data_IF_950880743878
#
_entry.id   IF_950880743878
#
_cell.length_a   1.000
_cell.length_b   1.000
_cell.length_c   1.000
_cell.angle_alpha   90.00
_cell.angle_beta   90.00
_cell.angle_gamma   90.00
#
_symmetry.space_group_name_H-M   'P 1'
#
loop_
_entity.id
_entity.type
_entity.pdbx_description
1 polymer ?
#
# COMPACT_ATOMS: atom_id res chain seq x y z
N UNK A 1 -10.96 23.83 22.96
CA UNK A 1 -11.63 22.82 23.51
C UNK A 1 -10.39 21.90 24.36
N UNK A 2 -11.21 20.81 24.86
CA UNK A 2 -10.63 19.98 25.83
C UNK A 2 -9.46 18.84 24.83
N UNK A 3 -8.20 18.59 25.07
CA UNK A 3 -7.36 17.86 24.26
C UNK A 3 -7.32 16.31 24.70
N UNK A 4 -8.35 15.85 23.78
CA UNK A 4 -8.57 14.05 23.83
C UNK A 4 -7.20 13.09 23.71
N UNK A 5 -7.10 12.54 24.61
CA UNK A 5 -5.37 11.36 24.37
C UNK A 5 -6.32 9.71 24.48
N UNK A 6 -6.02 9.37 24.06
CA UNK A 6 -6.19 7.72 24.13
C UNK A 6 -4.62 7.08 23.53
N UNK A 7 -4.41 6.07 24.24
CA UNK A 7 -3.44 5.33 24.38
C UNK A 7 -3.36 3.92 24.80
N UNK A 8 -3.15 3.12 23.82
CA UNK A 8 -3.19 1.37 23.96
C UNK A 8 -1.64 0.86 23.48
N UNK A 9 -1.39 0.08 24.16
CA UNK A 9 -0.05 -0.88 23.73
C UNK A 9 -0.42 -1.93 23.32
N UNK A 10 0.12 -2.09 21.85
CA UNK A 10 -0.32 -3.90 20.93
C UNK A 10 0.84 -4.58 20.95
N UNK A 11 0.82 -6.13 21.19
CA UNK A 11 1.63 -6.57 21.64
C UNK A 11 1.33 -7.87 20.35
N UNK A 12 2.77 -7.88 19.66
CA UNK A 12 2.68 -9.42 19.01
C UNK A 12 3.41 -10.47 19.59
N UNK A 13 3.57 -11.71 19.15
CA UNK A 13 4.69 -12.58 19.67
C UNK A 13 6.37 -12.05 19.49
N UNK A 14 6.66 -10.88 18.72
CA UNK A 14 7.66 -10.67 18.51
C UNK A 14 7.91 -9.15 18.90
N UNK A 15 7.00 -7.94 18.99
CA UNK A 15 7.27 -6.91 19.08
C UNK A 15 6.04 -6.04 19.67
N UNK A 16 6.37 -4.95 20.45
CA UNK A 16 5.48 -4.57 21.52
C UNK A 16 5.08 -2.69 20.45
N UNK A 17 4.32 -2.50 20.46
CA UNK A 17 3.84 -0.85 19.75
C UNK A 17 2.75 0.06 20.60
N UNK A 18 3.17 0.71 20.22
CA UNK A 18 1.92 2.14 21.02
C UNK A 18 1.46 2.51 20.32
N UNK A 19 0.11 2.78 20.10
CA UNK A 19 -0.85 3.67 19.29
C UNK A 19 -0.97 4.88 20.09
N UNK A 20 -1.24 6.09 19.86
CA UNK A 20 -1.97 6.75 20.65
C UNK A 20 -2.36 8.06 19.42
N UNK A 21 -3.41 8.43 20.20
CA UNK A 21 -4.66 8.95 19.60
C UNK A 21 -5.08 10.50 19.64
N UNK A 22 -4.58 11.52 19.43
CA UNK A 22 -4.53 13.25 20.06
C UNK A 22 -5.83 13.49 19.02
N UNK A 23 -6.37 14.97 19.48
CA UNK A 23 -7.31 16.06 19.14
C UNK A 23 -6.02 17.03 18.60
N UNK A 24 -6.19 18.01 17.80
CA UNK A 24 -5.58 18.52 17.59
C UNK A 24 -6.34 19.85 17.15
N UNK A 25 -6.83 21.08 18.48
CA UNK A 25 -7.70 22.21 17.91
C UNK A 25 -7.07 23.31 16.70
N UNK A 26 -5.44 23.44 16.37
CA UNK A 26 -4.88 23.93 15.89
C UNK A 26 -5.34 23.77 14.64
N UNK A 27 -5.11 22.54 14.25
CA UNK A 27 -5.32 21.98 12.61
C UNK A 27 -6.48 21.34 12.35
N UNK A 28 -7.38 21.04 13.17
CA UNK A 28 -8.61 20.72 13.22
C UNK A 28 -8.61 18.90 12.94
N UNK A 29 -7.62 18.36 13.32
CA UNK A 29 -7.37 16.94 13.40
C UNK A 29 -7.90 16.24 14.40
N UNK A 30 -8.26 15.00 13.85
CA UNK A 30 -7.91 13.57 15.12
C UNK A 30 -6.85 13.20 14.27
N UNK A 31 -5.51 12.93 15.38
CA UNK A 31 -4.44 12.25 14.80
C UNK A 31 -3.99 10.97 15.58
N UNK A 32 -4.49 10.21 15.14
CA UNK A 32 -3.56 8.95 15.03
C UNK A 32 -2.35 8.60 14.90
N UNK A 33 -1.19 7.96 15.91
CA UNK A 33 0.70 8.03 15.68
C UNK A 33 0.47 6.57 16.20
N UNK A 34 1.44 5.76 15.51
CA UNK A 34 1.69 4.87 15.75
C UNK A 34 3.32 4.23 15.71
N UNK A 35 3.55 3.71 16.71
CA UNK A 35 5.02 3.70 17.21
C UNK A 35 5.75 2.25 17.25
N UNK A 36 6.67 1.93 17.28
CA UNK A 36 7.28 0.75 17.36
C UNK A 36 9.09 0.81 18.35
N UNK A 37 9.26 0.69 19.95
CA UNK A 37 10.35 1.40 20.52
C UNK A 37 10.42 2.69 20.25
N UNK A 38 9.78 3.62 21.11
CA UNK A 38 9.93 5.21 20.37
C UNK A 38 9.51 5.76 19.02
N UNK A 39 10.23 4.88 17.71
CA UNK A 39 9.78 5.33 16.47
C UNK A 39 8.69 5.51 16.05
N UNK A 40 8.36 6.97 15.63
CA UNK A 40 6.92 6.87 14.48
C UNK A 40 7.19 6.05 13.19
N UNK A 41 6.23 5.18 13.39
CA UNK A 41 5.88 4.02 11.90
C UNK A 41 4.92 4.97 10.79
N UNK A 42 4.20 5.45 11.94
CA UNK A 42 2.75 5.89 10.79
C UNK A 42 1.95 7.01 11.46
N UNK A 43 1.59 7.77 10.69
CA UNK A 43 0.14 8.55 11.48
C UNK A 43 -0.44 8.83 10.40
N UNK A 44 -2.12 8.63 10.78
CA UNK A 44 -3.36 8.77 10.03
C UNK A 44 -4.08 10.02 10.57
N UNK A 45 -4.58 10.83 10.05
CA UNK A 45 -5.66 11.71 10.34
C UNK A 45 -6.93 11.66 9.95
N UNK A 46 -7.79 12.36 10.51
CA UNK A 46 -9.31 12.24 9.90
C UNK A 46 -9.80 14.13 10.44
N UNK A 47 -10.20 14.44 9.70
CA UNK A 47 -10.77 15.90 9.90
C UNK A 47 -11.74 16.17 11.32
N UNK A 48 -11.79 17.15 11.96
CA UNK A 48 -12.79 17.58 12.75
C UNK A 48 -13.94 18.16 12.39
N UNK A 49 -15.01 18.00 12.06
CA UNK A 49 -16.43 18.48 11.84
C UNK A 49 -16.71 19.25 12.43
N UNK A 50 -17.03 20.90 12.22
CA UNK A 50 -16.84 21.90 13.05
C UNK A 50 -18.09 21.46 13.94
N UNK A 51 -19.72 20.53 13.95
CA UNK A 51 -20.78 20.14 14.65
C UNK A 51 -20.32 19.47 15.78
N UNK A 52 -19.04 18.71 15.62
CA UNK A 52 -18.39 17.87 16.78
C UNK A 52 -17.76 18.48 17.94
N UNK A 53 -18.74 18.80 18.78
CA UNK A 53 -18.07 18.92 20.30
C UNK A 53 -18.02 18.45 21.40
N UNK A 54 -17.59 18.96 22.40
CA UNK A 54 -17.23 17.84 23.81
C UNK A 54 -17.56 16.61 23.60
N UNK A 55 -18.61 15.97 23.96
CA UNK A 55 -18.72 14.78 24.05
C UNK A 55 -19.04 13.91 22.93
N UNK A 56 -19.26 14.59 21.98
CA UNK A 56 -19.66 13.79 20.64
C UNK A 56 -18.09 13.89 19.85
N UNK A 57 -17.39 15.01 20.05
CA UNK A 57 -15.67 14.67 19.98
C UNK A 57 -15.30 14.00 20.44
N UNK A 58 -15.03 13.91 21.46
CA UNK A 58 -14.40 12.79 22.29
C UNK A 58 -14.89 11.24 21.58
N UNK A 59 -16.01 10.88 21.59
CA UNK A 59 -16.63 9.81 21.18
C UNK A 59 -16.15 9.42 19.72
N UNK A 60 -15.90 9.93 18.68
CA UNK A 60 -15.65 10.53 17.23
C UNK A 60 -13.84 10.21 17.60
N UNK A 61 -13.22 10.51 18.31
CA UNK A 61 -11.86 10.59 18.47
C UNK A 61 -11.42 9.17 19.12
N UNK A 62 -12.29 8.42 20.34
CA UNK A 62 -12.28 7.15 20.72
C UNK A 62 -12.33 5.63 19.66
N UNK A 63 -13.50 5.98 18.62
CA UNK A 63 -14.34 5.02 17.50
C UNK A 63 -12.97 5.46 16.76
N UNK A 64 -12.22 6.53 16.18
CA UNK A 64 -11.22 6.29 16.00
C UNK A 64 -9.90 5.75 15.71
N UNK A 65 -9.76 6.03 17.05
CA UNK A 65 -8.64 5.09 17.97
C UNK A 65 -8.73 3.65 18.27
N UNK A 66 -9.99 3.32 18.53
CA UNK A 66 -10.66 1.84 18.73
C UNK A 66 -10.24 1.18 16.70
N UNK A 67 -10.85 1.79 16.05
CA UNK A 67 -10.83 1.34 14.86
C UNK A 67 -9.30 1.48 14.32
N UNK A 68 -8.27 2.12 14.31
CA UNK A 68 -6.66 1.98 13.81
C UNK A 68 -6.06 1.04 14.96
N UNK A 69 -6.99 0.82 16.19
CA UNK A 69 -6.56 -0.46 17.06
C UNK A 69 -6.36 -2.06 16.24
N UNK A 70 -7.76 -2.04 16.09
CA UNK A 70 -8.17 -3.12 15.76
C UNK A 70 -7.88 -3.74 14.30
N UNK A 71 -7.48 -2.15 13.51
CA UNK A 71 -6.85 -2.76 12.21
C UNK A 71 -5.31 -3.00 12.29
N UNK A 72 -4.47 -2.71 13.05
CA UNK A 72 -3.15 -3.48 13.50
C UNK A 72 -3.36 -4.81 14.04
N UNK A 73 -4.21 -5.02 14.87
CA UNK A 73 -3.92 -6.21 15.97
C UNK A 73 -4.46 -7.12 14.72
N UNK A 74 -5.75 -7.22 13.76
CA UNK A 74 -6.03 -8.08 12.95
C UNK A 74 -4.93 -8.24 12.04
N UNK A 75 -4.03 -7.53 11.53
CA UNK A 75 -2.73 -7.62 10.20
C UNK A 75 -2.08 -8.61 11.50
N UNK A 76 -1.47 -8.36 12.80
CA UNK A 76 -0.75 -9.23 13.58
C UNK A 76 -1.40 -10.58 13.42
N UNK A 77 -2.41 -10.17 14.29
CA UNK A 77 -3.61 -12.21 13.66
C UNK A 77 -3.51 -12.61 12.96
N UNK A 78 -3.33 -11.82 12.04
CA UNK A 78 -3.42 -12.54 10.61
C UNK A 78 -1.68 -12.99 10.38
N UNK A 79 -0.56 -12.82 10.30
CA UNK A 79 0.37 -13.13 10.35
C UNK A 79 1.04 -14.07 11.38
N UNK A 80 0.48 -14.16 12.66
CA UNK A 80 0.31 -15.12 12.96
C UNK A 80 -0.07 -16.32 12.54
N UNK A 81 -1.48 -16.62 12.02
CA UNK A 81 -2.43 -17.43 11.84
C UNK A 81 -1.36 -18.34 10.54
N UNK A 82 -1.23 -16.78 9.22
CA UNK A 82 -0.53 -17.56 8.13
C UNK A 82 0.96 -17.78 8.48
N UNK A 83 1.04 -18.01 9.55
CA UNK A 83 2.98 -18.77 10.09
C UNK A 83 3.29 -20.02 9.24
N UNK A 84 2.08 -20.96 9.34
CA UNK A 84 2.22 -22.25 9.01
C UNK A 84 1.59 -22.55 7.44
N UNK A 85 1.18 -20.99 7.10
CA UNK A 85 0.26 -21.26 5.70
C UNK A 85 1.84 -21.35 4.19
N UNK A 86 1.37 -22.20 3.33
CA UNK A 86 1.93 -22.38 2.16
C UNK A 86 1.59 -21.52 1.01
N UNK A 87 0.94 -20.30 1.64
CA UNK A 87 0.30 -19.72 0.38
C UNK A 87 1.31 -18.49 0.04
N UNK A 88 2.39 -18.65 -0.86
CA UNK A 88 3.17 -17.22 -0.80
C UNK A 88 2.30 -15.60 -1.46
N UNK A 89 1.16 -15.74 -1.96
CA UNK A 89 0.84 -14.54 -2.42
C UNK A 89 -0.49 -14.41 -1.24
N UNK A 90 -0.67 -14.97 -0.28
CA UNK A 90 -1.22 -14.31 1.08
C UNK A 90 0.08 -13.79 2.04
N UNK A 91 0.94 -13.93 2.05
CA UNK A 91 2.07 -13.76 2.39
C UNK A 91 3.01 -12.22 1.84
N UNK A 92 2.57 -12.61 0.53
CA UNK A 92 3.33 -11.08 -0.12
C UNK A 92 1.93 -9.96 0.20
N UNK A 93 0.82 -10.42 0.15
CA UNK A 93 -0.49 -9.46 0.60
C UNK A 93 -0.22 -8.93 1.92
N UNK A 94 0.02 -10.05 2.73
CA UNK A 94 0.25 -9.43 3.86
C UNK A 94 1.51 -8.08 4.19
N UNK A 95 2.27 -8.84 3.61
CA UNK A 95 4.00 -7.97 4.01
C UNK A 95 3.67 -6.39 3.17
N UNK A 96 3.01 -6.79 1.96
CA UNK A 96 2.08 -5.16 1.52
C UNK A 96 1.46 -4.34 2.24
N UNK A 97 0.85 -5.00 3.25
CA UNK A 97 -0.29 -4.20 4.14
C UNK A 97 0.63 -3.77 5.28
N UNK A 98 1.60 -4.38 5.75
CA UNK A 98 2.77 -3.93 6.61
C UNK A 98 3.44 -3.14 6.28
N UNK A 99 4.20 -2.94 4.72
CA UNK A 99 4.66 -1.62 4.37
C UNK A 99 4.19 -0.32 4.25
N UNK A 100 2.44 -0.60 4.24
CA UNK A 100 2.16 1.06 3.93
C UNK A 100 1.79 1.20 5.10
N UNK A 101 1.68 0.65 6.65
CA UNK A 101 2.02 0.89 7.98
C UNK A 101 3.09 1.27 8.48
N UNK A 102 4.89 1.20 8.09
CA UNK A 102 5.35 1.73 8.10
C UNK A 102 6.06 0.27 8.92
N UNK A 103 5.46 -0.94 9.11
CA UNK A 103 6.06 -1.60 9.52
C UNK A 103 6.47 -2.82 8.75
N UNK A 104 7.82 -2.03 8.30
CA UNK A 104 8.68 -2.67 7.23
C UNK A 104 9.30 -3.66 7.90
N UNK A 105 9.94 -3.99 8.65
CA UNK A 105 10.25 -5.14 9.53
C UNK A 105 9.62 -6.47 9.38
N UNK A 106 8.24 -6.54 9.82
CA UNK A 106 7.23 -7.60 9.83
C UNK A 106 7.06 -7.91 8.02
N UNK A 107 6.96 -6.75 7.46
CA UNK A 107 6.97 -6.81 5.88
C UNK A 107 8.23 -7.61 5.40
N UNK A 108 9.28 -7.06 6.14
CA UNK A 108 10.54 -7.77 5.10
C UNK A 108 10.20 -10.08 5.64
N UNK A 109 9.88 -10.30 6.89
CA UNK A 109 9.77 -11.29 7.33
C UNK A 109 8.74 -12.05 6.34
N UNK A 110 7.44 -11.12 5.80
CA UNK A 110 6.29 -11.80 5.20
C UNK A 110 6.81 -11.97 3.81
N UNK A 111 7.59 -11.39 3.33
CA UNK A 111 8.23 -11.22 1.92
C UNK A 111 9.41 -12.59 1.63
N UNK A 112 10.04 -12.61 2.85
CA UNK A 112 11.25 -13.32 2.96
C UNK A 112 10.42 -15.13 2.90
N UNK A 113 9.58 -15.13 3.64
CA UNK A 113 8.62 -16.41 3.61
C UNK A 113 8.17 -16.69 2.33
N UNK A 114 7.61 -15.64 1.74
CA UNK A 114 6.59 -15.73 0.45
C UNK A 114 7.53 -16.07 -0.82
N UNK A 115 8.61 -15.63 -0.43
CA UNK A 115 10.32 -15.86 -1.73
C UNK A 115 10.52 -17.49 -1.28
N UNK A 116 10.35 -17.83 -0.37
CA UNK A 116 10.81 -19.17 0.10
C UNK A 116 9.83 -20.38 -0.89
N UNK A 117 8.38 -19.41 -0.22
CA UNK A 117 7.13 -20.07 -0.52
C UNK A 117 6.95 -20.72 -2.12
N UNK A 118 7.47 -19.73 -3.27
CA UNK A 118 6.84 -19.41 -4.06
C UNK A 118 8.30 -18.68 -4.67
N UNK A 119 9.51 -18.71 -5.22
CA UNK A 119 10.54 -18.42 -5.75
C UNK A 119 10.86 -18.12 -7.38
N UNK A 120 9.09 -18.31 -7.79
CA UNK A 120 9.14 -17.92 -9.27
C UNK A 120 8.24 -16.63 -9.52
N UNK A 121 7.84 -16.26 -8.82
CA UNK A 121 7.20 -14.73 -8.60
C UNK A 121 7.62 -13.63 -8.44
N UNK A 122 8.07 -12.85 -9.39
CA UNK A 122 9.57 -11.92 -9.73
C UNK A 122 8.86 -10.41 -8.78
N UNK A 123 7.37 -10.14 -9.14
CA UNK A 123 6.99 -9.56 -7.95
C UNK A 123 7.25 -9.55 -6.53
N UNK A 124 7.15 -10.93 -5.91
CA UNK A 124 7.61 -11.02 -4.72
C UNK A 124 8.81 -10.51 -4.34
N UNK A 125 9.55 -10.80 -4.97
CA UNK A 125 11.41 -10.02 -5.05
C UNK A 125 11.12 -8.40 -4.73
N UNK A 126 10.00 -8.06 -5.69
CA UNK A 126 10.29 -6.11 -6.41
C UNK A 126 10.13 -6.16 -4.79
N UNK A 127 8.88 -6.41 -4.20
CA UNK A 127 8.03 -6.17 -3.02
C UNK A 127 9.50 -6.52 -1.69
N UNK A 128 10.19 -7.33 -1.64
CA UNK A 128 11.09 -7.25 -0.60
C UNK A 128 12.17 -6.64 -0.72
N UNK A 129 13.02 -6.70 -2.34
CA UNK A 129 13.90 -5.25 -2.54
C UNK A 129 13.57 -3.76 -1.80
N UNK A 130 12.06 -3.45 -1.79
CA UNK A 130 11.54 -2.61 -1.48
C UNK A 130 11.48 -2.33 0.29
N UNK A 131 11.47 -3.42 0.62
CA UNK A 131 11.40 -3.59 2.35
C UNK A 131 12.65 -3.18 2.80
N UNK A 132 13.65 -4.34 2.20
CA UNK A 132 14.82 -4.06 2.62
C UNK A 132 15.53 -2.99 2.40
N UNK A 133 15.06 -1.99 1.26
CA UNK A 133 15.27 -0.76 1.12
C UNK A 133 14.86 -0.03 2.34
N UNK A 134 13.60 0.19 2.58
CA UNK A 134 12.90 1.12 3.84
C UNK A 134 13.26 0.93 5.43
N UNK A 135 14.53 -0.64 5.17
CA UNK A 135 14.98 -0.93 6.69
C UNK A 135 16.46 -0.58 6.21
N UNK A 136 17.03 -0.24 5.54
CA UNK A 136 18.43 0.58 5.10
C UNK A 136 19.21 -1.04 4.77
N UNK A 137 18.87 -2.43 5.01
CA UNK A 137 19.87 -3.51 4.00
C UNK A 137 19.68 -3.25 2.89
N UNK A 138 20.95 -2.43 2.54
CA UNK A 138 20.91 -1.43 0.67
C UNK A 138 21.03 -3.08 0.21
N UNK A 139 22.38 -3.35 0.53
CA UNK A 139 23.25 -4.74 -0.22
C UNK A 139 21.83 -5.79 -0.37
N UNK A 140 21.25 -6.15 0.48
CA UNK A 140 19.98 -7.26 0.51
C UNK A 140 18.80 -6.66 -0.71
N UNK A 141 18.86 -5.38 -0.76
CA UNK A 141 17.67 -4.77 -1.72
C UNK A 141 18.43 -4.97 -3.09
N UNK A 142 19.11 -4.47 -2.99
CA UNK A 142 19.85 -4.57 -4.63
C UNK A 142 20.18 -5.54 -5.20
N UNK A 143 20.72 -6.91 -4.33
CA UNK A 143 20.42 -8.16 -4.95
C UNK A 143 19.39 -8.63 -4.94
N UNK A 144 18.37 -8.40 -4.94
CA UNK A 144 17.28 -9.04 -4.69
C UNK A 144 16.01 -8.32 -5.76
N UNK A 145 16.24 -7.02 -5.97
CA UNK A 145 15.93 -6.35 -7.25
C UNK A 145 16.38 -6.70 -8.49
N UNK A 146 17.62 -6.70 -8.44
CA UNK A 146 18.07 -7.85 -9.46
C UNK A 146 17.56 -8.72 -9.90
N UNK A 147 17.47 -10.02 -9.31
CA UNK A 147 16.54 -10.96 -9.38
C UNK A 147 15.02 -10.90 -9.72
N UNK A 148 14.74 -9.60 -9.24
CA UNK A 148 13.08 -9.74 -9.69
C UNK A 148 13.58 -9.17 -11.02
N UNK A 149 14.40 -8.10 -11.59
CA UNK A 149 14.52 -8.02 -12.81
C UNK A 149 14.98 -8.67 -14.05
N UNK A 150 15.82 -9.75 -13.77
CA UNK A 150 16.50 -10.97 -14.58
C UNK A 150 15.67 -11.99 -14.43
N UNK A 151 14.09 -11.93 -13.35
CA UNK A 151 13.06 -12.93 -14.03
C UNK A 151 12.19 -11.93 -14.87
N UNK A 152 12.19 -10.24 -14.78
CA UNK A 152 10.97 -10.30 -15.61
C UNK A 152 11.48 -8.58 -15.63
N UNK A 153 12.04 -8.03 -16.48
CA UNK A 153 13.14 -7.06 -17.08
C UNK A 153 11.69 -6.03 -17.75
N UNK A 154 10.56 -6.35 -18.12
CA UNK A 154 9.65 -5.18 -18.54
C UNK A 154 9.13 -4.53 -17.24
N UNK A 155 9.19 -4.34 -16.23
CA UNK A 155 8.22 -3.99 -15.79
C UNK A 155 9.04 -2.28 -15.18
N UNK A 156 8.60 -1.33 -15.06
CA UNK A 156 9.11 0.00 -14.89
C UNK A 156 9.38 0.26 -13.24
N UNK A 157 8.21 -0.33 -12.63
CA UNK A 157 8.88 -0.39 -11.11
C UNK A 157 10.28 -0.58 -10.87
N UNK A 158 10.43 -2.17 -11.26
CA UNK A 158 11.19 -2.56 -10.87
C UNK A 158 12.86 -2.10 -11.07
N UNK A 159 13.13 -1.48 -12.09
CA UNK A 159 13.90 -0.55 -12.60
C UNK A 159 14.51 0.79 -11.70
N UNK A 160 12.71 1.62 -11.20
CA UNK A 160 12.86 2.60 -10.33
C UNK A 160 12.81 2.01 -8.35
N UNK A 161 12.30 0.84 -8.42
CA UNK A 161 12.83 0.40 -6.88
C UNK A 161 14.33 0.35 -7.19
N UNK A 162 14.69 -0.73 -7.89
CA UNK A 162 16.40 -0.77 -7.71
C UNK A 162 17.22 0.78 -8.25
N UNK A 163 16.80 1.82 -8.63
CA UNK A 163 17.06 2.76 -8.70
C UNK A 163 17.45 3.91 -7.19
N UNK A 164 16.33 3.55 -7.06
CA UNK A 164 16.10 4.06 -5.10
C UNK A 164 17.01 3.70 -4.51
N UNK A 165 17.26 2.25 -4.87
CA UNK A 165 18.32 1.06 -3.32
C UNK A 165 19.84 2.08 -3.93
N UNK A 166 20.04 2.06 -5.38
CA UNK A 166 21.90 3.03 -5.52
C UNK A 166 21.41 4.01 -5.15
N UNK A 167 20.08 4.90 -5.64
CA UNK A 167 20.27 6.51 -4.86
C UNK A 167 20.73 6.76 -3.16
N UNK A 168 19.82 5.56 -2.47
CA UNK A 168 20.31 5.62 -0.92
C UNK A 168 21.49 5.19 -0.65
N UNK A 169 22.52 4.42 -1.48
CA UNK A 169 23.65 4.07 -1.16
C UNK A 169 24.63 5.22 -2.00
N UNK A 170 24.10 6.06 -2.69
CA UNK A 170 24.54 7.47 -2.95
C UNK A 170 25.51 7.13 -4.59
N UNK A 171 25.19 5.73 -5.04
CA UNK A 171 25.81 5.29 -6.42
C UNK A 171 24.62 6.25 -7.33
N UNK A 172 24.96 7.47 -7.67
CA UNK A 172 24.04 8.12 -8.34
C UNK A 172 24.31 7.31 -9.84
N UNK A 173 25.38 7.30 -10.69
CA UNK A 173 25.30 6.85 -11.67
C UNK A 173 24.58 5.15 -12.19
N UNK A 174 24.73 4.68 -10.99
CA UNK A 174 23.77 3.38 -11.09
C UNK A 174 22.26 3.55 -10.69
N UNK A 175 21.75 4.53 -10.16
CA UNK A 175 20.84 5.31 -9.61
C UNK A 175 20.09 5.62 -10.85
N UNK A 176 20.71 6.58 -12.24
CA UNK A 176 20.42 7.30 -13.25
C UNK A 176 20.19 6.31 -14.10
N UNK A 177 21.03 5.33 -14.49
CA UNK A 177 21.15 3.79 -15.35
C UNK A 177 19.60 3.67 -15.27
N UNK A 178 19.67 3.33 -13.84
CA UNK A 178 17.91 2.27 -13.36
C UNK A 178 16.87 2.92 -13.95
N UNK A 179 16.95 4.82 -13.58
CA UNK A 179 15.36 5.69 -13.81
C UNK A 179 15.86 5.94 -14.92
N UNK A 180 16.86 5.55 -16.12
CA UNK A 180 16.54 5.96 -17.27
C UNK A 180 15.49 4.65 -18.11
N UNK A 181 15.89 3.55 -17.60
CA UNK A 181 15.28 1.77 -17.75
C UNK A 181 14.01 2.16 -17.20
N UNK A 182 13.61 2.56 -16.73
CA UNK A 182 11.94 2.86 -15.82
C UNK A 182 11.29 3.83 -16.87
N UNK A 183 11.87 4.89 -17.27
CA UNK A 183 11.32 5.99 -17.90
C UNK A 183 11.06 5.58 -19.39
N UNK A 184 12.20 5.01 -20.11
CA UNK A 184 11.97 4.04 -20.83
C UNK A 184 10.94 3.08 -21.42
N UNK A 185 10.60 2.35 -20.25
CA UNK A 185 9.85 0.82 -20.03
C UNK A 185 8.35 1.82 -19.81
N UNK A 186 8.44 2.94 -19.47
CA UNK A 186 7.12 3.59 -19.10
C UNK A 186 6.93 5.21 -18.86
N UNK A 187 6.99 5.59 -19.82
CA UNK A 187 7.11 7.52 -20.68
C UNK A 187 5.92 8.17 -19.94
N UNK A 188 5.07 7.54 -18.89
CA UNK A 188 4.09 7.97 -18.33
C UNK A 188 4.37 7.79 -16.75
N UNK A 189 5.93 7.11 -16.05
CA UNK A 189 6.34 7.22 -15.26
C UNK A 189 6.62 8.37 -13.87
N UNK A 190 6.03 9.35 -14.07
CA UNK A 190 5.87 10.54 -13.16
C UNK A 190 7.19 10.54 -12.24
N UNK A 191 6.87 9.71 -11.20
CA UNK A 191 7.88 9.29 -10.15
C UNK A 191 9.77 8.58 -10.37
N UNK A 192 9.63 8.14 -11.52
CA UNK A 192 10.78 8.03 -12.13
C UNK A 192 11.74 8.92 -12.36
N UNK A 193 10.92 9.85 -13.13
CA UNK A 193 11.30 11.45 -13.43
C UNK A 193 11.60 12.23 -12.36
N UNK A 194 10.81 12.04 -11.56
CA UNK A 194 11.06 12.81 -9.86
C UNK A 194 12.30 12.23 -9.43
N UNK A 195 12.64 10.98 -9.31
CA UNK A 195 13.93 10.61 -8.89
C UNK A 195 14.86 10.40 -9.95
N UNK A 196 15.09 10.79 -10.73
CA UNK A 196 15.86 11.01 -11.47
C UNK A 196 16.22 12.26 -11.58
N UNK A 197 15.58 13.12 -11.30
CA UNK A 197 16.00 14.90 -11.36
C UNK A 197 16.62 14.92 -9.67
N UNK A 198 15.93 13.54 -8.85
CA UNK A 198 16.78 13.96 -7.38
C UNK A 198 18.40 13.47 -7.27
N UNK A 199 18.62 12.15 -8.50
CA UNK A 199 19.82 11.56 -8.81
C UNK A 199 20.69 12.49 -9.18
N UNK A 200 20.54 13.04 -10.22
CA UNK A 200 21.23 14.30 -10.63
C UNK A 200 21.87 15.29 -9.96
N UNK A 201 20.35 15.66 -8.51
CA UNK A 201 21.03 16.88 -7.56
C UNK A 201 22.34 16.09 -6.60
N UNK A 202 21.76 14.97 -6.32
CA UNK A 202 22.77 14.35 -5.19
C UNK A 202 24.13 14.20 -6.31
N UNK A 203 23.82 13.53 -7.36
CA UNK A 203 25.35 13.31 -7.79
C UNK A 203 26.34 15.05 -7.74
N UNK A 204 25.35 16.25 -7.83
CA UNK A 204 25.84 17.59 -8.00
C UNK A 204 26.85 17.56 -6.61
N UNK A 205 25.86 17.17 -5.44
CA UNK A 205 26.82 17.44 -4.17
C UNK A 205 27.53 16.14 -4.25
N UNK A 206 27.66 15.27 -4.24
CA UNK A 206 28.57 14.06 -3.99
C UNK A 206 29.55 14.04 -4.88
N UNK A 207 29.28 14.40 -5.94
CA UNK A 207 30.55 14.48 -7.01
C UNK A 207 31.35 13.14 -7.89
N UNK A 208 29.98 12.02 -7.66
CA UNK A 208 30.44 10.89 -7.62
C UNK A 208 31.00 10.50 -9.03
N UNK A 209 30.24 11.21 -10.11
CA UNK A 209 30.26 11.32 -11.65
C UNK A 209 30.26 12.31 -12.45
N UNK A 210 31.16 13.06 -13.09
CA UNK A 210 31.59 13.80 -13.60
C UNK A 210 30.90 14.36 -14.89
N UNK A 211 29.71 13.30 -15.58
CA UNK A 211 29.42 13.15 -16.93
C UNK A 211 28.01 14.09 -16.34
N UNK A 212 27.36 13.01 -15.24
CA UNK A 212 26.43 13.38 -14.84
C UNK A 212 26.24 14.57 -14.24
N UNK A 213 27.35 15.51 -13.69
CA UNK A 213 27.15 17.03 -13.44
C UNK A 213 26.71 18.35 -14.70
N UNK A 214 27.33 17.38 -15.66
CA UNK A 214 26.90 18.26 -17.08
C UNK A 214 25.94 18.53 -17.05
N UNK A 215 25.25 20.23 -17.46
CA UNK A 215 23.94 20.40 -17.59
C UNK A 215 23.20 20.12 -16.46
N UNK A 216 23.60 20.07 -15.36
CA UNK A 216 23.02 19.06 -13.82
C UNK A 216 21.90 19.97 -14.10
N UNK A 217 21.66 21.47 -13.67
CA UNK A 217 20.13 22.34 -13.41
C UNK A 217 19.50 21.95 -14.24
N UNK A 218 19.87 22.00 -15.96
CA UNK A 218 18.72 21.76 -17.03
C UNK A 218 18.18 20.56 -16.60
N UNK A 219 19.25 19.20 -16.89
CA UNK A 219 18.56 17.78 -16.56
C UNK A 219 17.55 17.38 -15.56
N UNK A 220 17.56 18.56 -14.12
CA UNK A 220 17.22 18.65 -13.03
C UNK A 220 15.40 19.18 -13.21
N UNK A 221 15.57 20.58 -13.79
CA UNK A 221 14.37 20.94 -14.59
C UNK A 221 13.60 20.50 -15.69
N UNK A 222 13.54 19.69 -16.46
CA UNK A 222 13.53 19.18 -17.62
C UNK A 222 12.77 17.83 -16.92
N UNK A 223 13.58 16.80 -15.72
CA UNK A 223 12.89 15.92 -15.38
C UNK A 223 11.88 16.34 -14.35
N UNK A 224 12.02 17.49 -13.59
CA UNK A 224 11.00 17.60 -12.80
C UNK A 224 9.29 18.56 -13.81
N UNK A 225 9.97 19.07 -14.79
CA UNK A 225 8.73 19.39 -15.81
C UNK A 225 7.88 18.27 -16.15
N UNK A 226 8.60 17.27 -16.58
CA UNK A 226 7.81 16.03 -17.19
C UNK A 226 7.26 14.96 -16.01
N UNK A 227 7.87 15.63 -14.84
CA UNK A 227 6.91 14.76 -13.55
C UNK A 227 5.82 15.42 -13.65
N UNK A 228 6.21 16.91 -13.75
CA UNK A 228 5.03 17.51 -13.68
C UNK A 228 3.32 17.52 -14.20
N UNK A 229 4.15 17.44 -15.37
CA UNK A 229 3.07 17.18 -16.71
C UNK A 229 2.49 16.23 -16.37
N UNK A 230 3.11 14.58 -16.59
CA UNK A 230 2.50 13.87 -15.86
C UNK A 230 1.19 13.80 -15.11
N UNK A 231 1.70 14.58 -13.66
CA UNK A 231 1.40 14.05 -12.46
C UNK A 231 1.23 15.40 -12.08
N UNK A 232 0.16 16.88 -11.67
CA UNK A 232 0.41 17.52 -11.20
C UNK A 232 0.82 18.07 -9.83
N UNK A 233 0.73 16.62 -9.27
CA UNK A 233 1.18 16.75 -7.63
C UNK A 233 2.81 16.80 -7.15
N UNK A 234 3.24 16.89 -8.75
CA UNK A 234 5.05 16.94 -8.57
C UNK A 234 5.09 18.27 -8.98
N UNK A 235 3.92 19.32 -8.95
CA UNK A 235 4.53 21.00 -8.57
C UNK A 235 4.09 21.13 -7.88
N UNK A 236 4.80 21.35 -6.96
CA UNK A 236 4.56 21.84 -5.54
C UNK A 236 5.34 22.95 -4.79
N UNK A 237 5.47 23.50 -3.52
CA UNK A 237 6.51 24.08 -2.93
C UNK A 237 7.73 24.30 -2.76
N UNK A 238 8.01 22.60 -1.98
CA UNK A 238 9.24 22.16 -2.51
C UNK A 238 9.85 22.19 -3.68
N UNK A 239 9.56 22.05 -4.23
CA UNK A 239 10.02 21.64 -5.95
C UNK A 239 10.58 23.03 -6.08
N UNK A 240 9.58 24.29 -6.23
CA UNK A 240 10.09 25.15 -6.16
C UNK A 240 11.00 26.12 -5.90
N UNK A 241 11.24 25.76 -4.21
CA UNK A 241 12.30 25.92 -3.00
C UNK A 241 13.55 25.09 -3.71
N UNK A 242 13.67 23.47 -4.49
CA UNK A 242 14.57 23.34 -4.93
C UNK A 242 14.99 24.00 -6.21
N UNK A 243 14.33 24.15 -6.80
CA UNK A 243 14.69 24.78 -8.28
C UNK A 243 15.79 26.13 -7.83
N UNK A 244 15.10 26.88 -6.59
CA UNK A 244 15.87 28.28 -6.64
C UNK A 244 17.40 28.20 -5.76
N UNK A 245 17.39 26.74 -4.84
CA UNK A 245 18.64 26.94 -4.13
C UNK A 245 19.56 25.74 -5.15
N UNK A 246 19.06 25.51 -6.32
CA UNK A 246 19.67 25.18 -7.32
C UNK A 246 20.23 26.17 -8.20
N UNK A 247 19.54 27.18 -8.56
CA UNK A 247 19.87 27.87 -9.18
C UNK A 247 21.25 29.18 -8.33
N UNK A 248 21.35 29.07 -7.00
CA UNK A 248 22.38 29.12 -6.14
C UNK A 248 23.09 28.25 -6.19
N UNK A 249 23.45 26.83 -6.55
CA UNK A 249 24.53 25.56 -6.47
C UNK A 249 24.42 25.37 -4.76
N UNK A 250 22.91 25.34 -3.80
CA UNK A 250 23.27 24.57 -2.70
C UNK A 250 22.08 23.34 -2.96
N UNK A 251 23.26 22.26 -3.64
CA UNK A 251 22.65 21.30 -3.82
C UNK A 251 22.35 20.04 -2.91
N UNK A 252 23.08 20.33 -1.52
CA UNK A 252 22.18 19.39 -0.37
C UNK A 252 20.68 19.78 -0.01
N UNK A 253 20.53 20.99 -0.08
CA UNK A 253 19.23 21.81 0.51
C UNK A 253 18.76 21.29 -0.77
N UNK A 254 18.54 21.82 -2.03
CA UNK A 254 17.96 21.03 -2.90
C UNK A 254 17.33 19.69 -2.67
N UNK A 255 19.00 18.56 -2.08
CA UNK A 255 18.10 17.42 -2.83
C UNK A 255 17.38 17.72 -1.39
N UNK A 256 17.14 17.72 -0.14
CA UNK A 256 16.85 17.70 1.28
C UNK A 256 15.81 18.58 0.86
N UNK A 257 15.01 19.11 -0.04
CA UNK A 257 13.74 20.16 -0.39
C UNK A 257 12.99 19.12 -1.25
N UNK A 258 13.99 18.41 -2.19
CA UNK A 258 13.13 17.33 -3.27
C UNK A 258 12.44 15.71 -2.34
N UNK A 259 13.28 15.82 -0.95
CA UNK A 259 12.84 14.75 -0.52
C UNK A 259 11.38 14.90 -0.03
N UNK A 260 11.81 15.84 0.88
CA UNK A 260 10.71 16.84 1.78
C UNK A 260 8.88 16.93 0.82
N UNK A 261 9.39 17.43 -0.97
CA UNK A 261 8.26 17.36 -1.73
C UNK A 261 7.99 16.34 -2.10
N UNK A 262 8.06 15.16 -2.41
CA UNK A 262 8.37 14.02 -2.46
C UNK A 262 7.29 12.79 -1.76
N UNK A 263 7.48 13.60 -0.06
CA UNK A 263 6.79 12.77 1.00
C UNK A 263 5.92 13.61 1.42
N UNK A 264 5.66 14.43 0.43
CA UNK A 264 4.30 15.51 0.80
C UNK A 264 2.98 15.13 -0.86
N UNK A 265 3.88 14.49 -1.71
CA UNK A 265 3.04 13.68 -2.75
C UNK A 265 2.28 12.67 -2.60
N UNK A 266 0.70 13.03 -1.85
CA UNK A 266 -0.19 12.01 -1.82
C UNK A 266 -0.44 11.47 -3.03
N UNK A 267 -0.03 10.14 -2.95
CA UNK A 267 -0.54 9.25 -3.86
C UNK A 267 -2.13 9.37 -4.26
N UNK A 268 -2.48 10.06 -5.45
CA UNK A 268 -3.14 10.20 -6.05
C UNK A 268 -4.77 9.22 -5.51
N UNK A 269 -4.21 8.09 -5.09
CA UNK A 269 -5.41 6.59 -4.64
C UNK A 269 -4.61 6.21 -3.43
N UNK A 270 -4.50 6.48 -2.03
CA UNK A 270 -4.73 5.39 -1.03
C UNK A 270 -6.24 4.59 -1.24
N UNK A 271 -5.57 3.74 -2.22
CA UNK A 271 -5.91 2.00 -2.18
C UNK A 271 -5.74 1.51 -1.50
N UNK A 272 -5.91 1.79 0.16
CA UNK A 272 -5.26 0.68 1.16
C UNK A 272 -6.97 0.09 1.55
N UNK A 273 -8.09 0.64 1.49
CA UNK A 273 -9.17 0.27 2.08
C UNK A 273 -9.60 -1.32 0.74
N UNK A 274 -8.60 -0.92 -0.21
CA UNK A 274 -9.08 -2.23 -0.56
C UNK A 274 -7.77 -3.43 -0.18
N UNK A 275 -6.87 -3.37 -0.26
CA UNK A 275 -5.95 -4.22 0.56
C UNK A 275 -6.36 -4.72 1.84
N UNK A 276 -7.38 -3.50 2.56
CA UNK A 276 -7.95 -3.61 3.82
C UNK A 276 -9.06 -4.71 3.88
N UNK A 277 -9.93 -4.45 2.58
CA UNK A 277 -10.44 -5.31 2.98
C UNK A 277 -10.62 -6.80 2.09
N UNK A 278 -9.35 -7.43 1.27
CA UNK A 278 -9.30 -8.67 1.03
C UNK A 278 -8.25 -8.91 2.45
N UNK A 279 -8.27 -8.29 2.96
CA UNK A 279 -7.23 -9.20 4.28
C UNK A 279 -8.17 -9.82 5.02
N UNK A 280 -9.30 -8.50 5.37
CA UNK A 280 -10.46 -9.08 6.57
C UNK A 280 -11.59 -10.05 5.54
N UNK A 281 -11.82 -9.97 4.42
CA UNK A 281 -11.94 -11.60 3.55
C UNK A 281 -11.50 -12.36 3.31
N UNK A 282 -10.20 -12.61 3.98
CA UNK A 282 -9.21 -13.51 3.99
C UNK A 282 -9.24 -13.90 5.81
N UNK A 283 -9.34 -12.99 6.06
CA UNK A 283 -9.13 -13.27 7.54
C UNK A 283 -10.86 -13.88 8.21
N UNK A 284 -11.28 -13.41 7.60
CA UNK A 284 -12.65 -13.73 8.54
C UNK A 284 -13.52 -14.81 7.46
N UNK A 285 -12.94 -15.12 5.94
CA UNK A 285 -13.66 -16.11 5.28
C UNK A 285 -15.09 -15.82 5.08
N UNK A 286 -15.95 -17.33 5.30
CA UNK A 286 -17.21 -17.17 5.47
C UNK A 286 -18.22 -16.19 6.52
N UNK A 287 -17.52 -15.73 7.26
CA UNK A 287 -17.46 -14.58 7.97
C UNK A 287 -18.30 -13.42 8.15
N UNK A 288 -17.53 -13.02 6.73
CA UNK A 288 -17.78 -11.53 6.11
C UNK A 288 -19.01 -11.35 5.98
N UNK A 289 -19.64 -10.10 6.43
CA UNK A 289 -21.02 -10.08 6.48
C UNK A 289 -21.41 -9.30 5.07
N UNK A 290 -22.55 -9.68 4.55
CA UNK A 290 -23.30 -9.01 2.97
C UNK A 290 -22.81 -7.64 4.02
N UNK A 291 -22.93 -6.82 4.68
CA UNK A 291 -23.09 -5.60 5.08
C UNK A 291 -21.60 -4.85 4.62
N UNK A 292 -20.47 -5.43 5.38
CA UNK A 292 -19.21 -5.02 5.09
C UNK A 292 -19.40 -5.10 3.81
N UNK A 293 -19.04 -6.12 2.34
CA UNK A 293 -19.04 -6.04 1.55
C UNK A 293 -19.42 -5.05 0.93
N UNK A 294 -20.76 -4.96 0.91
CA UNK A 294 -21.79 -3.41 0.47
C UNK A 294 -21.01 -2.14 0.77
N UNK A 295 -20.56 -1.85 1.72
CA UNK A 295 -19.89 -0.80 2.44
C UNK A 295 -18.76 -0.73 1.46
N UNK A 296 -17.25 -1.79 0.84
CA UNK A 296 -16.63 -1.32 0.17
C UNK A 296 -16.84 -1.76 -1.25
N UNK A 297 -17.90 -2.37 -1.45
CA UNK A 297 -18.31 -2.01 -3.14
C UNK A 297 -19.08 -0.66 -3.50
N UNK A 298 -19.57 -0.07 -2.90
CA UNK A 298 -20.16 1.51 -2.66
C UNK A 298 -18.46 2.42 -2.77
N UNK A 299 -17.73 2.45 -1.81
CA UNK A 299 -16.37 2.72 -1.26
C UNK A 299 -15.83 2.93 -2.78
N UNK A 300 -15.48 1.32 -3.30
CA UNK A 300 -15.06 1.00 -4.72
C UNK A 300 -15.79 2.29 -5.85
N UNK A 301 -17.17 2.39 -5.74
CA UNK A 301 -17.88 2.87 -6.70
C UNK A 301 -18.04 4.75 -6.73
N UNK A 302 -17.45 5.12 -4.92
CA UNK A 302 -17.14 6.73 -4.80
C UNK A 302 -15.62 6.85 -5.71
N UNK A 303 -14.65 6.13 -5.58
CA UNK A 303 -13.49 5.99 -6.12
C UNK A 303 -13.74 6.17 -7.98
N UNK A 304 -14.27 5.08 -7.85
CA UNK A 304 -14.62 5.32 -9.75
C UNK A 304 -14.98 6.66 -10.32
N UNK A 305 -16.07 7.28 -9.34
CA UNK A 305 -17.12 8.69 -10.14
C UNK A 305 -15.67 9.78 -9.75
N UNK A 306 -14.95 9.66 -9.07
CA UNK A 306 -13.81 10.53 -8.90
C UNK A 306 -12.72 10.00 -9.74
N UNK A 307 -12.17 9.06 -10.20
CA UNK A 307 -11.15 8.31 -10.80
C UNK A 307 -11.78 7.22 -11.94
N UNK A 308 -12.41 8.44 -13.25
CA UNK A 308 -13.21 7.23 -13.98
C UNK A 308 -12.04 6.33 -14.89
N UNK A 309 -10.93 7.03 -15.00
CA UNK A 309 -10.07 6.28 -15.89
C UNK A 309 -9.40 5.46 -15.72
N UNK A 310 -9.84 5.04 -14.42
CA UNK A 310 -8.47 3.90 -13.40
C UNK A 310 -9.52 2.49 -13.17
N UNK A 311 -8.56 1.97 -14.40
CA UNK A 311 -8.89 0.51 -14.82
C UNK A 311 -8.84 -0.74 -13.84
N UNK A 312 -7.90 -0.12 -12.62
CA UNK A 312 -7.82 -1.21 -11.26
C UNK A 312 -9.04 -1.40 -10.29
N UNK A 313 -9.64 -0.33 -10.59
CA UNK A 313 -11.22 0.39 -9.74
C UNK A 313 -12.05 -0.89 -10.24
N UNK A 314 -12.03 -0.79 -11.11
CA UNK A 314 -13.03 -1.49 -11.99
C UNK A 314 -12.92 -3.06 -11.92
N UNK A 315 -11.92 -3.46 -11.88
CA UNK A 315 -11.11 -4.82 -11.58
C UNK A 315 -11.42 -5.31 -10.37
N UNK A 316 -11.15 -4.54 -9.20
CA UNK A 316 -11.78 -4.65 -7.80
C UNK A 316 -13.17 -4.32 -7.67
N UNK A 317 -13.58 -3.76 -8.40
CA UNK A 317 -15.38 -3.69 -8.51
C UNK A 317 -15.42 -5.08 -8.56
N UNK A 318 -15.08 -5.48 -9.76
CA UNK A 318 -15.94 -7.03 -10.52
C UNK A 318 -15.35 -8.30 -9.01
N UNK A 319 -13.99 -7.80 -8.64
CA UNK A 319 -14.01 -8.71 -7.82
C UNK A 319 -14.58 -8.76 -6.06
N UNK A 320 -15.18 -7.56 -6.13
CA UNK A 320 -15.81 -7.55 -4.91
C UNK A 320 -17.14 -7.94 -4.86
N UNK A 321 -17.60 -8.17 -6.04
CA UNK A 321 -19.28 -9.12 -6.98
C UNK A 321 -18.93 -10.21 -6.90
N UNK A 322 -17.89 -10.83 -7.01
CA UNK A 322 -17.45 -11.90 -7.07
C UNK A 322 -17.55 -12.13 -5.82
N UNK A 323 -17.37 -11.63 -4.93
CA UNK A 323 -17.15 -12.24 -3.30
C UNK A 323 -18.65 -11.95 -2.58
N UNK A 324 -19.13 -11.21 -3.34
CA UNK A 324 -20.92 -10.76 -2.47
C UNK A 324 -21.92 -12.24 -3.46
N UNK A 325 -21.22 -12.37 -4.47
CA UNK A 325 -22.03 -13.47 -5.19
C UNK A 325 -22.06 -14.85 -4.58
N UNK A 326 -20.48 -15.18 -4.28
CA UNK A 326 -20.48 -15.96 -3.28
C UNK A 326 -20.77 -16.52 -2.13
N UNK A 327 -21.10 -14.83 -1.29
CA UNK A 327 -21.96 -14.95 -0.28
C UNK A 327 -23.67 -14.96 -0.24
N UNK A 328 -24.01 -14.46 -0.96
CA UNK A 328 -25.13 -14.74 -1.54
C UNK A 328 -25.55 -16.39 -1.94
N UNK A 329 -24.87 -17.03 -2.44
CA UNK A 329 -24.87 -18.10 -2.89
C UNK A 329 -24.79 -18.80 -1.44
N UNK A 330 -23.88 -18.80 -0.70
CA UNK A 330 -23.65 -19.65 0.66
C UNK A 330 -25.04 -19.88 0.99
N UNK A 331 -25.65 -18.63 1.73
CA UNK A 331 -26.93 -17.82 2.33
C UNK A 331 -27.76 -18.65 1.47
N UNK A 332 -28.60 -19.01 0.38
CA UNK A 332 -29.08 -20.08 -0.66
C UNK A 332 -28.91 -21.03 -0.50
N UNK A 333 -28.01 -22.25 -0.34
CA UNK A 333 -27.52 -23.05 0.34
C UNK A 333 -27.98 -23.14 1.89
N UNK A 334 -27.79 -22.87 2.59
CA UNK A 334 -28.17 -22.75 3.95
C UNK A 334 -29.90 -22.96 4.07
N UNK A 335 -30.40 -22.00 2.92
CA UNK A 335 -31.90 -22.00 3.40
C UNK A 335 -32.33 -22.97 2.47
N UNK A 336 -32.14 -23.73 1.18
CA UNK A 336 -32.31 -25.20 1.14
C UNK A 336 -32.19 -26.12 1.74
N UNK A 337 -30.96 -26.24 2.45
CA UNK A 337 -30.89 -27.03 4.01
C UNK A 337 -31.95 -26.70 4.69
N UNK A 338 -32.49 -25.78 5.31
CA UNK A 338 -33.33 -25.17 6.33
C UNK A 338 -35.00 -26.03 5.87
N UNK A 339 -35.35 -25.88 4.22
CA UNK A 339 -35.98 -26.63 3.78
C UNK A 339 -36.43 -28.11 3.37
N UNK A 340 -34.86 -28.76 2.99
CA UNK A 340 -34.77 -29.77 3.28
C UNK A 340 -35.11 -30.68 4.98
N UNK A 341 -34.42 -29.64 6.08
CA UNK A 341 -34.60 -29.78 6.98
C UNK A 341 -36.29 -30.52 7.52
N UNK A 342 -37.25 -29.55 7.14
CA UNK A 342 -38.46 -29.37 7.22
C UNK A 342 -39.27 -30.18 6.27
N UNK A 343 -38.62 -30.62 5.48
CA UNK A 343 -39.51 -31.91 3.93
C UNK A 343 -38.25 -32.31 3.56
N UNK A 344 -37.68 -33.60 3.99
CA UNK A 344 -36.43 -34.35 3.19
C UNK A 344 -36.99 -34.88 1.99
N UNK A 345 -37.80 -34.68 1.90
CA UNK A 345 -38.64 -35.29 0.07
C UNK A 345 -38.62 -34.39 -0.74
N UNK A 346 -38.55 -33.25 -0.35
CA UNK A 346 -39.01 -32.01 -1.35
C UNK A 346 -37.82 -31.66 -2.50
N UNK A 347 -38.33 -32.32 -3.72
CA UNK A 347 -37.41 -32.81 -4.31
C UNK A 347 -36.94 -31.73 -5.35
N UNK A 348 -37.81 -30.39 -5.43
CA UNK A 348 -37.62 -29.10 -5.78
C UNK A 348 -36.29 -28.50 -5.18
N UNK A 349 -36.41 -28.47 -4.12
CA UNK A 349 -35.24 -27.69 -2.96
C UNK A 349 -33.79 -28.46 -3.03
N UNK A 350 -33.53 -29.94 -3.34
CA UNK A 350 -32.57 -30.74 -3.49
C UNK A 350 -32.13 -30.64 -4.93
N UNK A 351 -32.77 -29.96 -5.84
CA UNK A 351 -32.40 -29.76 -6.94
C UNK A 351 -31.72 -28.34 -7.27
N UNK A 352 -32.37 -27.36 -6.29
CA UNK A 352 -31.61 -25.95 -6.38
C UNK A 352 -31.09 -26.34 -5.31
N UNK A 353 -30.63 -26.77 -4.51
CA UNK A 353 -29.10 -26.70 -3.97
C UNK A 353 -28.47 -27.57 -4.27
N UNK A 354 -28.41 -28.54 -5.27
CA UNK A 354 -27.62 -29.10 -5.54
C UNK A 354 -26.49 -27.85 -6.96
N UNK A 355 -27.90 -27.32 -7.81
CA UNK A 355 -27.69 -26.20 -8.90
C UNK A 355 -26.22 -25.33 -8.16
N UNK A 356 -26.97 -24.92 -7.02
CA UNK A 356 -26.28 -23.70 -6.08
C UNK A 356 -24.53 -24.44 -5.59
N UNK A 357 -25.12 -25.55 -5.39
CA UNK A 357 -23.17 -26.17 -4.86
C UNK A 357 -22.54 -26.33 -6.19
N UNK A 358 -22.89 -26.86 -7.29
CA UNK A 358 -22.28 -26.70 -8.26
C UNK A 358 -22.00 -25.14 -8.90
N UNK A 359 -22.19 -24.40 -8.49
CA UNK A 359 -21.82 -22.68 -9.18
C UNK A 359 -21.43 -22.59 -7.63
N UNK A 360 -21.29 -23.01 -6.75
CA UNK A 360 -20.13 -22.48 -5.95
C UNK A 360 -18.82 -23.17 -6.03
N UNK A 361 -18.71 -23.96 -6.57
CA UNK A 361 -17.44 -24.80 -6.76
C UNK A 361 -16.49 -23.68 -7.97
N UNK A 362 -17.35 -23.56 -9.10
CA UNK A 362 -16.90 -22.80 -9.91
C UNK A 362 -16.67 -21.34 -9.37
N UNK A 363 -17.20 -21.19 -8.59
CA UNK A 363 -17.11 -19.56 -8.19
C UNK A 363 -15.99 -19.45 -6.49
N UNK A 364 -15.50 -20.69 -6.28
CA UNK A 364 -14.26 -21.13 -5.80
C UNK A 364 -13.00 -20.95 -6.72
N UNK A 365 -13.13 -21.62 -7.77
CA UNK A 365 -11.79 -21.80 -9.06
C UNK A 365 -11.95 -20.41 -8.92
N UNK A 366 -13.07 -20.00 -9.50
CA UNK A 366 -12.51 -18.18 -9.98
C UNK A 366 -12.28 -17.27 -8.62
N UNK A 367 -12.11 -17.36 -7.43
CA UNK A 367 -11.98 -16.75 -6.11
C UNK A 367 -10.65 -17.07 -6.22
N UNK A 368 -10.06 -18.52 -6.01
CA UNK A 368 -8.94 -18.88 -5.86
C UNK A 368 -7.84 -18.28 -6.83
N UNK A 369 -8.72 -18.34 -8.30
CA UNK A 369 -7.84 -17.18 -9.36
C UNK A 369 -7.95 -15.84 -9.48
N UNK A 370 -8.64 -15.43 -8.70
CA UNK A 370 -8.07 -13.74 -8.27
C UNK A 370 -7.44 -13.69 -7.38
N UNK A 371 -7.19 -14.64 -6.59
CA UNK A 371 -6.41 -14.35 -5.23
C UNK A 371 -4.78 -14.45 -5.59
N UNK A 372 -4.82 -15.22 -6.47
CA UNK A 372 -2.93 -15.58 -7.16
C UNK A 372 -2.61 -14.69 -7.96
#
# INVERSE_FOLDING_TARGET
MADFLFNDVIRSSKSEFLLKTTTSDYQKLIISSFFRNGALLETRTREINAEWTGELLRLRTRRFHEEKKREIEMLLRLSDRLRESDQAELKNLLGQAFMRRGMHEEAVVEFEEAVVLNPKISVIYNNLGRAYTAVRRFEEAISTLEQAIAMSSGFADFHNNLGLAYLKKEYCKKAVEQFLRAVDSNQYYAEAFYHLAMAYVLNAFTKEDFALSVNCNQKVKDNLDKAAKINPAYHNEAVAKAEELLKQKKYELAYKALEEGLAKITKPTDMSFIMDFYLHVMHNGTKVSSKDIWRHIRQVQEYIEKYPNYADLYNHLGVAYVIMSKHVNNKAIQQFDKALKVNPTFERAKRNKRLAEYDHKGMQLLFDAILK
#
